data_IF_862217232727
#
_entry.id   IF_862217232727
#
_cell.length_a   1.000
_cell.length_b   1.000
_cell.length_c   1.000
_cell.angle_alpha   90.00
_cell.angle_beta   90.00
_cell.angle_gamma   90.00
#
_symmetry.space_group_name_H-M   'P 1'
#
loop_
_entity.id
_entity.type
_entity.pdbx_description
1 polymer ?
#
# COMPACT_ATOMS: atom_id res chain seq x y z
N UNK A 1 44.05 0.09 -77.75
CA UNK A 1 44.04 0.18 -76.17
C UNK A 1 42.74 0.85 -75.70
N UNK A 2 41.95 -0.82 -74.45
CA UNK A 2 40.95 -0.67 -74.23
C UNK A 2 40.77 -0.31 -72.88
N UNK A 3 40.39 0.59 -72.44
CA UNK A 3 40.28 1.62 -71.01
C UNK A 3 39.21 0.37 -70.04
N UNK A 4 39.84 -0.66 -68.95
CA UNK A 4 38.99 -1.18 -68.56
C UNK A 4 38.15 -0.18 -67.24
N UNK A 5 37.44 -0.20 -67.20
CA UNK A 5 36.65 0.42 -66.08
C UNK A 5 36.09 -0.55 -64.84
N UNK A 6 37.43 -0.30 -63.60
CA UNK A 6 36.27 -1.00 -62.38
C UNK A 6 35.93 -0.47 -61.77
N UNK A 7 34.28 -1.20 -61.83
CA UNK A 7 33.69 -0.37 -61.01
C UNK A 7 33.53 -0.85 -59.21
N UNK A 8 33.92 0.19 -58.15
CA UNK A 8 33.66 -1.21 -57.01
C UNK A 8 32.57 -0.53 -56.24
N UNK A 9 31.73 -1.87 -56.17
CA UNK A 9 30.64 -1.94 -55.59
C UNK A 9 30.92 -1.78 -53.81
N UNK A 10 30.47 -0.54 -53.27
CA UNK A 10 30.42 -0.95 -51.64
C UNK A 10 29.33 -1.10 -50.77
N UNK A 11 29.45 -2.49 -50.55
CA UNK A 11 28.36 -2.97 -49.99
C UNK A 11 28.20 -2.05 -48.52
N UNK A 12 27.28 -1.74 -48.08
CA UNK A 12 26.79 -1.10 -47.02
C UNK A 12 26.04 -2.51 -45.76
N UNK A 13 26.73 -2.47 -45.04
CA UNK A 13 25.71 -3.49 -44.20
C UNK A 13 25.38 -2.36 -43.12
N UNK A 14 24.08 -2.04 -43.45
CA UNK A 14 23.09 -1.57 -42.09
C UNK A 14 23.11 -2.66 -40.71
N UNK A 15 23.99 -2.64 -39.75
CA UNK A 15 23.31 -3.47 -39.06
C UNK A 15 22.28 -2.95 -38.01
N UNK A 16 21.32 -3.67 -38.29
CA UNK A 16 20.28 -3.08 -37.14
C UNK A 16 20.59 -3.79 -36.13
N UNK A 17 21.10 -2.51 -34.84
CA UNK A 17 20.65 -3.05 -33.13
C UNK A 17 19.06 -2.87 -33.26
N UNK A 18 18.75 -4.18 -33.12
CA UNK A 18 17.57 -4.20 -32.36
C UNK A 18 17.52 -4.15 -30.82
N UNK A 19 17.29 -3.01 -30.07
CA UNK A 19 16.99 -3.04 -28.98
C UNK A 19 15.45 -3.35 -28.86
N UNK A 20 15.91 -4.85 -28.05
CA UNK A 20 15.06 -5.95 -27.04
C UNK A 20 14.50 -4.77 -25.99
N UNK A 21 13.22 -4.30 -25.94
CA UNK A 21 12.25 -3.91 -24.83
C UNK A 21 12.73 -5.38 -23.71
N UNK A 22 13.62 -5.21 -22.98
CA UNK A 22 13.21 -6.19 -21.74
C UNK A 22 11.97 -6.30 -21.00
N UNK A 23 11.28 -6.70 -21.62
CA UNK A 23 9.70 -7.36 -20.85
C UNK A 23 10.37 -7.21 -19.27
N UNK A 24 9.67 -5.83 -19.09
CA UNK A 24 9.51 -5.90 -17.40
C UNK A 24 8.23 -6.55 -16.54
N UNK A 25 7.91 -6.79 -17.64
CA UNK A 25 6.73 -7.98 -17.18
C UNK A 25 6.83 -9.08 -16.49
N UNK A 26 8.07 -9.70 -16.22
CA UNK A 26 8.36 -10.96 -16.10
C UNK A 26 8.97 -10.86 -14.44
N UNK A 27 9.18 -9.93 -13.67
CA UNK A 27 9.47 -9.66 -12.31
C UNK A 27 8.81 -9.03 -11.35
N UNK A 28 7.33 -8.85 -11.94
CA UNK A 28 5.78 -8.66 -11.17
C UNK A 28 5.72 -9.66 -10.61
N UNK A 29 5.49 -10.08 -9.27
CA UNK A 29 4.54 -11.02 -8.77
C UNK A 29 3.15 -10.12 -8.49
N UNK A 30 2.41 -11.11 -8.96
CA UNK A 30 0.55 -10.63 -8.12
C UNK A 30 0.44 -11.35 -6.79
N UNK A 31 0.03 -10.46 -6.06
CA UNK A 31 -0.28 -10.96 -4.43
C UNK A 31 -2.17 -11.88 -4.27
N UNK A 32 -2.49 -11.18 -5.46
CA UNK A 32 -3.56 -11.19 -5.32
C UNK A 32 -4.28 -11.70 -6.76
N UNK A 33 -4.49 -13.03 -7.01
CA UNK A 33 -5.56 -13.99 -8.35
C UNK A 33 -6.51 -13.10 -8.71
N UNK A 34 -7.73 -12.46 -7.91
CA UNK A 34 -8.71 -11.75 -8.24
C UNK A 34 -9.81 -12.81 -8.20
N UNK A 35 -9.86 -14.05 -7.50
CA UNK A 35 -10.79 -14.87 -7.16
C UNK A 35 -10.28 -15.59 -5.71
N UNK A 36 -9.20 -15.52 -4.91
CA UNK A 36 -9.11 -16.72 -4.04
C UNK A 36 -8.48 -15.41 -2.82
N UNK A 37 -8.35 -15.49 -1.25
CA UNK A 37 -7.53 -14.88 -0.75
C UNK A 37 -6.09 -15.90 -0.12
N UNK A 38 -5.95 -17.18 -1.03
CA UNK A 38 -4.71 -17.68 -0.72
C UNK A 38 -3.63 -16.86 -0.29
N UNK A 39 -2.95 -17.50 0.73
CA UNK A 39 -1.43 -16.37 0.78
C UNK A 39 -2.07 -15.22 1.81
N UNK A 40 -3.22 -15.11 1.54
CA UNK A 40 -3.92 -13.95 3.01
C UNK A 40 -4.05 -14.51 3.95
N UNK A 41 -3.99 -13.72 5.09
CA UNK A 41 -4.28 -13.96 6.45
C UNK A 41 -4.82 -12.66 6.96
N UNK A 42 -6.24 -12.78 8.19
CA UNK A 42 -6.90 -11.55 8.62
C UNK A 42 -6.76 -11.47 9.70
N UNK A 43 -6.55 -9.95 10.17
CA UNK A 43 -6.47 -10.15 12.06
C UNK A 43 -7.71 -9.20 12.20
N UNK A 44 -8.94 -8.79 12.96
CA UNK A 44 -8.96 -7.86 13.11
C UNK A 44 -9.55 -7.36 14.73
N UNK A 45 -9.30 -6.38 15.46
CA UNK A 45 -8.95 -5.95 16.64
C UNK A 45 -10.12 -6.86 17.37
N UNK A 46 -10.23 -7.59 18.68
CA UNK A 46 -10.85 -8.50 19.59
C UNK A 46 -11.38 -10.03 18.80
N UNK A 47 -10.86 -9.83 17.89
CA UNK A 47 -10.95 -11.40 17.32
C UNK A 47 -9.45 -12.09 17.05
N UNK A 48 -9.90 -13.62 16.78
CA UNK A 48 -9.17 -14.71 16.80
C UNK A 48 -8.07 -14.21 15.08
N UNK A 49 -7.09 -14.71 15.24
CA UNK A 49 -6.94 -14.92 13.59
C UNK A 49 -7.15 -15.74 12.61
N UNK A 50 -7.51 -14.95 11.60
CA UNK A 50 -8.57 -15.57 10.33
C UNK A 50 -9.96 -15.53 10.81
N UNK A 51 -10.58 -14.76 12.20
CA UNK A 51 -11.74 -14.85 12.39
C UNK A 51 -12.26 -13.08 11.55
N UNK A 52 -12.77 -13.96 10.68
CA UNK A 52 -13.47 -13.28 9.55
C UNK A 52 -14.68 -12.27 9.87
N UNK A 53 -14.82 -11.67 10.82
CA UNK A 53 -15.68 -11.43 11.86
C UNK A 53 -17.03 -10.25 10.79
N UNK A 54 -18.09 -11.09 10.99
CA UNK A 54 -19.31 -10.18 10.09
C UNK A 54 -18.98 -10.15 8.46
N UNK A 55 -17.74 -11.17 7.60
CA UNK A 55 -17.51 -11.17 6.44
C UNK A 55 -17.17 -9.97 6.18
N UNK A 56 -16.04 -9.30 6.98
CA UNK A 56 -15.77 -7.93 6.42
C UNK A 56 -14.65 -7.68 5.49
N UNK A 57 -14.28 -9.00 5.16
CA UNK A 57 -12.96 -9.10 3.82
C UNK A 57 -13.84 -10.54 3.09
N UNK A 58 -14.34 -9.75 1.79
CA UNK A 58 -14.85 -11.15 1.05
C UNK A 58 -14.07 -10.41 -0.73
N UNK A 59 -13.81 -11.71 -1.69
CA UNK A 59 -13.76 -11.49 -3.03
C UNK A 59 -14.97 -11.21 -3.72
N UNK A 60 -14.82 -10.29 -4.36
CA UNK A 60 -15.59 -10.61 -5.79
C UNK A 60 -15.37 -9.83 -6.60
N UNK A 61 -15.79 -10.27 -8.06
CA UNK A 61 -15.48 -8.66 -9.14
C UNK A 61 -14.03 -8.53 -9.49
N UNK A 62 -13.48 -9.43 -8.72
CA UNK A 62 -12.09 -9.45 -9.32
C UNK A 62 -11.07 -8.51 -8.52
N UNK A 63 -11.79 -8.40 -6.95
CA UNK A 63 -11.66 -7.21 -6.14
C UNK A 63 -11.68 -8.14 -4.92
N UNK A 64 -10.78 -7.29 -3.78
CA UNK A 64 -10.67 -7.79 -2.42
C UNK A 64 -11.80 -6.45 -2.11
N UNK A 65 -12.57 -6.95 -1.03
CA UNK A 65 -13.38 -5.97 -1.24
C UNK A 65 -13.82 -6.08 0.82
N UNK A 66 -13.51 -4.60 1.30
CA UNK A 66 -13.92 -4.47 2.65
C UNK A 66 -15.17 -4.24 3.17
N UNK A 67 -16.14 -4.91 3.60
CA UNK A 67 -17.79 -4.70 3.32
C UNK A 67 -17.89 -4.32 4.49
N UNK A 68 -19.22 -3.80 5.12
CA UNK A 68 -19.68 -3.61 6.12
C UNK A 68 -21.19 -3.61 6.51
N UNK A 69 -21.50 -4.62 5.40
CA UNK A 69 -23.37 -4.93 4.98
C UNK A 69 -23.55 -5.56 6.45
N UNK A 70 -22.89 -6.55 6.85
CA UNK A 70 -23.41 -7.40 8.32
C UNK A 70 -23.56 -6.50 9.63
N UNK A 71 -22.95 -5.28 9.76
CA UNK A 71 -22.70 -4.79 10.49
C UNK A 71 -23.55 -3.35 10.77
N UNK A 72 -24.39 -3.56 11.99
CA UNK A 72 -25.42 -2.65 12.47
C UNK A 72 -24.32 -1.12 13.04
N UNK A 73 -23.22 -1.40 13.37
CA UNK A 73 -22.77 0.07 13.74
C UNK A 73 -20.55 -0.62 13.67
N UNK A 74 -19.73 0.18 13.49
CA UNK A 74 -18.41 -0.11 13.08
C UNK A 74 -17.49 -0.09 14.36
N UNK A 75 -18.21 -0.14 15.29
CA UNK A 75 -17.49 -0.37 16.92
C UNK A 75 -15.93 -0.38 17.16
N UNK A 76 -15.29 0.45 16.40
CA UNK A 76 -13.71 0.30 16.50
C UNK A 76 -13.17 -0.97 15.92
N UNK A 77 -13.99 -1.82 15.38
CA UNK A 77 -13.86 -2.82 14.71
C UNK A 77 -12.20 -2.87 13.73
N UNK A 78 -11.28 -2.49 13.93
CA UNK A 78 -10.07 -1.96 12.93
C UNK A 78 -9.71 -3.50 12.29
N UNK A 79 -9.60 -3.54 11.44
CA UNK A 79 -9.15 -4.76 10.43
C UNK A 79 -8.25 -4.44 9.42
N UNK A 80 -7.40 -5.66 9.73
CA UNK A 80 -6.15 -5.77 8.38
C UNK A 80 -6.43 -7.20 7.54
N UNK A 81 -6.16 -7.28 6.48
CA UNK A 81 -5.89 -8.51 5.38
C UNK A 81 -4.14 -8.80 5.08
N UNK A 82 -3.83 -9.62 5.22
CA UNK A 82 -2.09 -9.47 5.26
C UNK A 82 -1.85 -10.45 4.57
N UNK A 83 -0.75 -10.19 3.17
CA UNK A 83 -0.06 -11.13 1.88
C UNK A 83 0.78 -11.80 3.61
N UNK A 84 0.96 -12.96 3.43
CA UNK A 84 1.69 -13.48 4.48
C UNK A 84 2.75 -14.76 4.10
N UNK A 85 2.42 -15.14 2.84
CA UNK A 85 3.26 -15.75 2.06
C UNK A 85 4.83 -15.59 2.42
N UNK A 86 5.31 -14.23 2.02
CA UNK A 86 6.42 -13.56 2.03
C UNK A 86 6.52 -12.19 2.86
N UNK A 87 7.83 -12.19 3.35
CA UNK A 87 7.74 -10.79 3.53
C UNK A 87 8.79 -10.23 2.53
N UNK A 88 8.81 -8.42 2.76
CA UNK A 88 9.44 -7.74 1.89
C UNK A 88 10.48 -7.06 2.05
N UNK A 89 11.44 -6.76 1.41
CA UNK A 89 12.30 -5.95 2.08
C UNK A 89 12.98 -4.40 1.52
N UNK A 90 12.76 -4.82 -0.15
CA UNK A 90 13.44 -3.97 -1.38
C UNK A 90 12.07 -4.30 -2.12
N UNK A 91 11.32 -3.36 -2.47
CA UNK A 91 10.34 -3.33 -3.31
C UNK A 91 9.63 -2.13 -4.06
N UNK A 92 8.77 -2.79 -5.19
CA UNK A 92 7.84 -1.80 -5.44
C UNK A 92 7.01 -2.16 -5.43
N UNK A 93 6.02 -1.58 -4.77
CA UNK A 93 4.16 -2.12 -4.85
C UNK A 93 3.50 -1.29 -5.82
N UNK A 94 2.62 -2.02 -6.44
CA UNK A 94 1.55 -1.12 -6.96
C UNK A 94 0.20 -1.69 -6.53
N UNK A 95 -0.96 -1.18 -6.63
CA UNK A 95 -2.53 -1.28 -6.32
C UNK A 95 -3.10 -0.70 -6.68
N UNK A 96 -4.62 -0.75 -7.13
CA UNK A 96 -5.53 0.43 -7.19
C UNK A 96 -6.41 -0.18 -6.35
N UNK A 97 -7.13 1.27 -5.59
CA UNK A 97 -8.17 1.22 -4.10
C UNK A 97 -9.09 1.98 -5.27
N UNK A 98 -10.44 2.36 -4.38
CA UNK A 98 -11.64 2.81 -4.71
C UNK A 98 -12.60 2.76 -3.59
N UNK A 99 -12.82 3.70 -3.22
CA UNK A 99 -14.05 3.96 -1.54
C UNK A 99 -15.27 3.50 -2.63
N UNK A 100 -16.31 2.74 -2.14
CA UNK A 100 -17.89 2.80 -2.46
C UNK A 100 -18.74 2.99 -1.44
N UNK A 101 -19.81 2.85 -2.23
CA UNK A 101 -21.04 2.56 -0.98
C UNK A 101 -20.76 3.52 0.32
N UNK A 102 -21.87 3.57 1.04
CA UNK A 102 -21.85 4.32 2.77
C UNK A 102 -20.78 3.94 3.91
N UNK A 103 -20.34 4.88 4.34
CA UNK A 103 -19.77 4.95 5.56
C UNK A 103 -21.02 3.68 6.56
N UNK A 104 -20.38 2.89 7.54
CA UNK A 104 -21.36 2.00 8.11
C UNK A 104 -21.70 2.60 9.21
N UNK A 105 -21.54 3.80 9.79
CA UNK A 105 -22.19 4.55 10.52
C UNK A 105 -23.04 5.73 9.52
N UNK A 106 -23.02 5.43 8.44
CA UNK A 106 -24.15 6.69 7.73
C UNK A 106 -23.57 7.86 7.97
N UNK A 107 -22.14 8.15 8.13
CA UNK A 107 -21.91 9.86 7.79
C UNK A 107 -21.56 9.91 6.60
N UNK A 108 -21.55 10.97 6.64
CA UNK A 108 -21.89 11.78 4.82
C UNK A 108 -20.23 12.35 4.17
N UNK A 109 -19.17 12.76 5.49
CA UNK A 109 -18.35 13.70 5.49
C UNK A 109 -17.19 13.28 6.06
N UNK A 110 -15.93 13.92 6.25
CA UNK A 110 -14.59 13.99 6.99
C UNK A 110 -15.34 14.53 8.50
N UNK A 111 -15.91 15.58 8.63
CA UNK A 111 -16.26 16.50 9.55
C UNK A 111 -17.32 15.71 10.52
N UNK A 112 -18.11 15.19 9.94
CA UNK A 112 -18.90 13.54 11.23
C UNK A 112 -17.41 12.82 11.55
N UNK A 113 -16.78 11.94 10.85
CA UNK A 113 -16.01 10.95 11.24
C UNK A 113 -14.70 11.11 10.71
N UNK A 114 -13.35 11.20 11.28
CA UNK A 114 -12.43 11.37 10.71
C UNK A 114 -11.81 10.05 9.70
N UNK A 115 -12.62 8.50 10.21
CA UNK A 115 -12.90 7.38 9.65
C UNK A 115 -13.64 7.23 8.11
N UNK A 116 -14.16 8.74 7.85
CA UNK A 116 -14.58 8.70 6.89
C UNK A 116 -14.08 8.66 5.33
N UNK A 117 -13.94 7.54 4.31
CA UNK A 117 -13.07 7.38 3.26
C UNK A 117 -12.03 7.30 3.61
N UNK A 118 -11.37 6.54 4.79
CA UNK A 118 -10.49 6.43 5.50
C UNK A 118 -9.98 4.68 5.01
N UNK A 119 -8.53 4.15 4.84
CA UNK A 119 -8.15 2.98 4.69
C UNK A 119 -6.66 3.30 4.76
N UNK A 120 -5.84 1.93 4.47
CA UNK A 120 -4.59 2.08 3.82
C UNK A 120 -4.02 0.57 3.53
N UNK A 121 -2.16 0.60 2.64
CA UNK A 121 -1.59 -0.01 2.96
C UNK A 121 -0.30 -0.33 4.00
N UNK A 122 -0.65 -1.24 4.70
CA UNK A 122 0.47 -1.07 5.86
C UNK A 122 1.68 -2.07 5.09
N UNK A 123 3.15 -0.92 5.08
CA UNK A 123 4.43 -1.53 4.61
C UNK A 123 5.17 -2.11 5.70
N UNK A 124 5.78 -2.86 5.03
CA UNK A 124 6.62 -3.44 6.64
C UNK A 124 6.10 -4.14 7.96
N UNK A 125 4.74 -4.21 7.54
CA UNK A 125 3.64 -4.93 8.44
C UNK A 125 4.28 -6.19 9.54
N UNK A 126 4.19 -5.93 10.96
CA UNK A 126 4.35 -7.13 11.50
C UNK A 126 3.17 -8.20 11.14
N UNK A 127 3.52 -9.54 11.32
CA UNK A 127 2.99 -10.88 11.18
C UNK A 127 1.80 -10.82 11.98
N UNK A 128 0.16 -10.94 11.45
CA UNK A 128 -0.93 -10.89 12.08
C UNK A 128 -0.79 -11.90 13.49
N UNK A 129 -0.45 -12.67 13.73
CA UNK A 129 -0.05 -13.43 14.62
C UNK A 129 0.87 -13.12 15.80
N UNK A 130 1.48 -12.23 15.83
CA UNK A 130 2.00 -11.43 16.53
C UNK A 130 1.62 -10.07 16.89
N UNK A 131 0.27 -9.83 16.37
CA UNK A 131 -0.77 -8.96 17.25
C UNK A 131 -1.36 -9.65 18.06
N UNK A 132 -1.59 -8.43 19.54
CA UNK A 132 -2.28 -8.81 20.43
C UNK A 132 -4.05 -9.22 20.14
N UNK A 133 -4.81 -9.48 20.95
CA UNK A 133 -6.34 -10.15 20.71
C UNK A 133 -6.98 -8.59 20.28
N UNK A 134 -6.69 -6.96 21.08
CA UNK A 134 -7.53 -6.23 20.68
C UNK A 134 -6.78 -5.02 20.38
N UNK A 135 -5.47 -5.41 19.72
CA UNK A 135 -4.81 -4.53 18.60
C UNK A 135 -5.46 -3.98 17.18
N UNK A 136 -5.49 -2.88 17.28
CA UNK A 136 -6.30 -2.05 16.23
C UNK A 136 -5.65 -2.05 15.09
N UNK A 137 -4.39 -1.84 15.15
CA UNK A 137 -3.07 -1.31 14.04
C UNK A 137 -1.95 -1.94 14.55
N UNK A 138 -1.00 -2.97 13.16
CA UNK A 138 -0.15 -3.70 12.92
C UNK A 138 0.79 -2.40 13.05
N UNK A 139 2.26 -2.72 14.25
CA UNK A 139 3.14 -2.25 13.49
C UNK A 139 3.92 -2.44 12.13
N UNK A 140 3.90 -1.10 11.72
CA UNK A 140 4.02 -0.73 10.27
C UNK A 140 4.49 0.56 9.71
N UNK A 141 4.75 0.82 8.53
CA UNK A 141 4.33 2.15 8.34
C UNK A 141 3.31 2.20 7.05
N UNK A 142 2.45 3.14 7.08
CA UNK A 142 0.74 3.22 6.19
C UNK A 142 1.21 3.98 5.53
N UNK A 143 0.36 3.75 3.85
CA UNK A 143 0.12 4.49 3.01
C UNK A 143 -1.26 4.71 3.42
N UNK A 144 -1.79 6.11 3.76
CA UNK A 144 -3.06 5.83 4.23
C UNK A 144 -3.55 6.79 3.06
N UNK A 145 -4.99 5.75 2.68
CA UNK A 145 -5.90 6.54 1.51
C UNK A 145 -7.22 7.25 2.53
N UNK A 146 -7.21 8.49 1.79
CA UNK A 146 -8.30 9.30 2.28
C UNK A 146 -9.05 9.59 0.82
N UNK A 147 -10.59 9.78 0.84
CA UNK A 147 -11.25 10.23 -0.22
C UNK A 147 -11.67 11.60 0.67
N UNK A 148 -12.18 12.56 -0.53
CA UNK A 148 -12.86 13.39 -0.23
C UNK A 148 -14.83 13.35 -0.09
N UNK A 149 -15.46 14.57 0.49
CA UNK A 149 -16.60 14.87 0.60
C UNK A 149 -16.94 16.38 -0.61
N UNK A 150 -16.03 17.02 -0.36
CA UNK A 150 -15.78 18.38 -1.12
C UNK A 150 -16.16 19.04 -0.49
N UNK A 151 -15.54 18.91 1.08
CA UNK A 151 -16.16 19.73 2.21
C UNK A 151 -14.98 20.49 2.71
N UNK A 152 -14.21 19.28 2.92
CA UNK A 152 -12.45 19.99 2.92
C UNK A 152 -11.34 19.45 1.75
N UNK A 153 -10.55 20.15 2.42
CA UNK A 153 -8.96 19.27 1.28
C UNK A 153 -8.30 18.14 2.30
N UNK A 154 -8.13 16.53 1.48
CA UNK A 154 -7.91 15.55 2.00
C UNK A 154 -7.26 14.96 1.17
N UNK A 155 -5.86 15.09 1.37
CA UNK A 155 -5.06 13.99 0.75
C UNK A 155 -4.70 13.22 0.62
N UNK A 156 -4.47 12.01 -0.23
CA UNK A 156 -4.01 10.70 -0.22
C UNK A 156 -2.91 10.14 -0.03
N UNK A 157 -2.68 9.28 0.06
CA UNK A 157 -1.30 8.50 0.69
C UNK A 157 -0.21 9.73 1.40
N UNK A 158 -0.57 9.74 2.58
CA UNK A 158 -0.71 10.18 3.64
C UNK A 158 0.53 9.05 4.03
N UNK A 159 1.50 9.47 4.98
CA UNK A 159 2.32 8.60 5.62
C UNK A 159 1.58 8.91 7.45
N UNK A 160 1.67 7.63 7.90
CA UNK A 160 0.70 7.00 9.31
C UNK A 160 1.48 6.13 9.52
N UNK A 161 2.54 6.29 11.17
CA UNK A 161 3.36 5.60 11.65
C UNK A 161 2.54 4.53 13.06
N UNK A 162 2.07 4.03 12.97
CA UNK A 162 1.46 2.92 13.79
C UNK A 162 2.85 1.80 14.42
N UNK A 163 3.26 2.31 15.77
CA UNK A 163 4.35 1.43 16.20
C UNK A 163 5.72 2.04 15.90
N UNK A 164 5.77 3.06 14.58
CA UNK A 164 7.43 3.33 14.16
C UNK A 164 7.32 4.41 14.06
N UNK A 165 8.19 4.92 14.14
CA UNK A 165 8.78 6.28 13.54
C UNK A 165 9.85 6.92 12.71
N UNK A 166 9.73 7.75 12.04
CA UNK A 166 10.56 8.21 10.43
C UNK A 166 10.29 9.74 10.89
N UNK A 167 11.90 10.06 9.79
CA UNK A 167 12.69 11.34 9.62
C UNK A 167 11.53 11.51 7.73
N UNK A 168 11.22 12.88 8.12
CA UNK A 168 10.78 13.85 6.47
C UNK A 168 12.13 14.38 6.53
N UNK A 169 12.15 14.76 5.63
CA UNK A 169 14.05 15.72 5.66
C UNK A 169 14.88 15.95 6.47
N UNK A 170 15.01 14.44 7.04
CA UNK A 170 16.68 14.28 8.13
C UNK A 170 15.64 14.93 9.05
N UNK A 171 14.85 15.19 9.43
CA UNK A 171 14.58 15.41 10.93
C UNK A 171 13.30 14.42 11.00
N UNK A 172 13.53 13.84 12.75
CA UNK A 172 11.67 12.92 13.15
C UNK A 172 10.56 13.76 13.05
N UNK A 173 9.50 12.55 12.16
CA UNK A 173 8.43 12.88 12.35
C UNK A 173 7.58 13.06 13.49
N UNK A 174 6.92 14.26 14.30
CA UNK A 174 6.17 13.96 15.43
C UNK A 174 4.85 14.41 15.48
N UNK A 175 4.40 13.98 14.45
CA UNK A 175 3.03 13.51 14.28
C UNK A 175 2.76 12.12 13.12
N UNK A 176 1.74 11.46 14.58
CA UNK A 176 1.89 9.97 13.81
C UNK A 176 1.44 10.33 12.42
N UNK A 177 0.60 10.99 11.75
CA UNK A 177 -0.23 10.69 9.68
C UNK A 177 0.63 12.45 9.86
N UNK A 178 1.21 11.99 8.56
CA UNK A 178 2.10 13.76 7.73
C UNK A 178 0.89 13.58 6.56
N UNK A 179 0.88 14.70 6.23
CA UNK A 179 -0.09 14.50 4.91
C UNK A 179 0.83 15.01 3.69
N UNK A 180 0.78 14.08 2.85
CA UNK A 180 1.21 14.25 1.50
C UNK A 180 0.78 15.41 0.70
N UNK A 181 1.56 15.30 -0.53
CA UNK A 181 1.55 16.68 -1.12
C UNK A 181 -0.23 16.22 -2.26
N UNK A 182 -0.14 15.24 -2.37
CA UNK A 182 -1.25 14.73 -3.12
C UNK A 182 -2.85 15.22 -3.39
N UNK A 183 -3.89 15.42 -4.34
CA UNK A 183 -4.67 16.12 -4.64
C UNK A 183 -5.70 15.41 -3.55
N UNK A 184 -7.01 15.60 -3.33
CA UNK A 184 -8.29 15.03 -2.81
C UNK A 184 -8.78 14.65 -3.76
N UNK A 185 -8.96 13.24 -3.79
CA UNK A 185 -10.08 12.60 -4.62
C UNK A 185 -11.00 12.65 -4.12
N UNK A 186 -12.05 13.06 -4.67
CA UNK A 186 -13.36 13.45 -4.55
C UNK A 186 -14.28 12.42 -5.25
N UNK A 187 -14.03 11.39 -6.71
CA UNK A 187 -14.94 10.40 -7.29
C UNK A 187 -14.44 8.53 -6.12
N UNK A 188 -15.36 8.09 -7.06
CA UNK A 188 -15.55 6.75 -6.71
C UNK A 188 -14.95 5.73 -7.56
N UNK A 189 -14.05 7.06 -8.07
CA UNK A 189 -13.02 5.94 -9.75
C UNK A 189 -11.99 5.08 -8.37
N UNK A 190 -11.08 4.61 -9.61
CA UNK A 190 -10.25 3.26 -9.30
C UNK A 190 -9.06 4.17 -9.54
N UNK A 191 -8.10 4.33 -8.30
CA UNK A 191 -7.07 5.33 -7.74
C UNK A 191 -5.59 4.12 -8.10
N UNK A 192 -4.80 4.12 -8.85
CA UNK A 192 -3.62 3.92 -8.88
C UNK A 192 -2.82 4.11 -8.18
N UNK A 193 -1.66 3.72 -7.36
CA UNK A 193 -1.14 4.17 -6.50
C UNK A 193 0.14 3.31 -6.43
N UNK A 194 1.68 3.68 -6.44
CA UNK A 194 2.57 2.83 -6.12
C UNK A 194 3.91 3.48 -5.23
N UNK A 195 4.15 2.61 -4.35
CA UNK A 195 5.20 2.44 -3.95
C UNK A 195 6.40 2.11 -3.64
N UNK A 196 7.45 2.60 -3.91
CA UNK A 196 9.09 1.98 -3.75
C UNK A 196 9.48 2.32 -2.62
N UNK A 197 9.47 1.31 -1.77
CA UNK A 197 10.36 0.83 -0.52
C UNK A 197 11.82 0.23 -0.45
N UNK A 198 12.83 1.41 0.39
CA UNK A 198 14.18 0.39 -0.25
C UNK A 198 14.60 0.10 1.36
N UNK A 199 13.86 -1.06 1.84
CA UNK A 199 14.39 -1.69 3.47
C UNK A 199 13.93 -0.20 4.82
N UNK A 200 14.70 0.19 5.80
CA UNK A 200 14.89 1.22 6.36
C UNK A 200 15.42 2.40 6.16
N UNK A 201 15.59 2.70 4.83
CA UNK A 201 16.56 3.80 4.65
C UNK A 201 15.57 4.79 3.84
N UNK A 202 14.77 4.24 3.08
CA UNK A 202 13.92 5.40 2.27
C UNK A 202 12.65 4.78 1.39
N UNK A 203 11.54 5.45 1.31
CA UNK A 203 9.80 5.31 1.25
C UNK A 203 9.73 6.42 0.11
N UNK A 204 9.01 5.91 -0.80
CA UNK A 204 8.00 7.13 -1.68
C UNK A 204 6.65 6.67 -2.03
N UNK A 205 6.03 7.21 -1.59
CA UNK A 205 4.45 7.45 -2.65
C UNK A 205 4.08 7.97 -3.15
N UNK A 206 3.74 7.21 -4.51
CA UNK A 206 3.68 7.93 -6.01
C UNK A 206 2.32 7.64 -6.68
N UNK A 207 1.86 8.59 -7.29
CA UNK A 207 0.25 8.66 -7.72
C UNK A 207 0.84 9.83 -9.11
N UNK A 208 0.21 9.28 -9.93
CA UNK A 208 0.18 9.93 -11.21
C UNK A 208 1.60 9.71 -11.85
N UNK A 209 2.86 9.40 -11.23
CA UNK A 209 3.80 9.17 -11.53
C UNK A 209 4.76 10.47 -10.82
N UNK A 210 3.88 11.00 -9.80
CA UNK A 210 4.25 12.15 -8.88
C UNK A 210 4.86 11.84 -7.67
N UNK A 211 5.74 11.79 -7.46
CA UNK A 211 6.24 11.44 -5.98
C UNK A 211 5.66 12.18 -4.79
N UNK A 212 4.64 11.90 -4.13
CA UNK A 212 3.50 13.09 -3.06
C UNK A 212 3.84 12.84 -1.67
N UNK A 213 5.10 11.74 -1.38
CA UNK A 213 5.38 11.91 -0.07
C UNK A 213 6.77 10.84 -0.12
N UNK A 214 7.51 11.24 0.69
CA UNK A 214 8.87 10.71 1.23
C UNK A 214 9.26 10.72 2.32
N UNK A 215 9.96 9.91 3.31
CA UNK A 215 10.41 9.70 3.96
C UNK A 215 11.38 8.21 4.39
N UNK A 216 12.24 8.63 5.40
CA UNK A 216 13.25 7.56 5.63
C UNK A 216 13.65 7.26 7.11
N UNK A 217 14.74 6.21 7.21
CA UNK A 217 15.10 5.88 8.81
C UNK A 217 14.11 5.75 9.73
N UNK A 218 13.29 4.74 8.97
CA UNK A 218 11.79 4.01 9.65
C UNK A 218 12.63 2.62 10.64
N UNK A 219 11.72 2.91 11.52
CA UNK A 219 12.44 2.43 13.33
C UNK A 219 11.23 2.07 14.06
N UNK A 220 11.26 1.11 14.70
CA UNK A 220 10.52 0.90 15.89
C UNK A 220 10.51 1.89 16.91
N UNK A 221 8.80 2.26 17.54
CA UNK A 221 8.46 3.49 17.77
C UNK A 221 7.47 4.12 18.02
N UNK A 222 6.86 5.21 18.50
CA UNK A 222 6.19 6.33 18.51
C UNK A 222 4.57 5.32 18.83
N UNK A 223 3.59 6.21 18.37
CA UNK A 223 2.15 5.71 18.73
C UNK A 223 1.78 4.23 18.53
N UNK A 224 1.18 3.56 19.24
CA UNK A 224 0.52 2.39 18.50
C UNK A 224 1.67 1.15 18.93
N UNK A 225 2.55 1.77 19.28
CA UNK A 225 3.55 0.98 19.59
C UNK A 225 3.32 -0.99 20.11
N UNK A 226 3.10 -1.80 19.97
CA UNK A 226 2.73 -3.02 20.58
C UNK A 226 3.49 -3.38 21.66
N UNK A 227 3.33 -3.63 22.63
CA UNK A 227 4.00 -4.25 24.19
C UNK A 227 5.12 -5.31 23.25
N UNK A 228 4.99 -6.24 22.27
CA UNK A 228 5.59 -7.00 21.63
C UNK A 228 6.90 -6.74 21.05
N UNK A 229 7.12 -5.26 21.01
CA UNK A 229 8.26 -4.84 20.61
C UNK A 229 8.78 -3.84 20.99
N UNK A 230 8.45 -3.30 22.50
CA UNK A 230 9.22 -2.40 23.47
C UNK A 230 10.97 -2.75 23.19
N UNK A 231 11.22 -3.88 23.59
CA UNK A 231 12.77 -4.07 23.09
C UNK A 231 13.37 -3.67 21.89
N UNK A 232 12.61 -3.45 20.93
CA UNK A 232 13.28 -3.00 20.18
C UNK A 232 13.04 -1.31 19.51
N UNK A 233 12.68 -0.38 20.27
CA UNK A 233 12.83 0.71 20.28
C UNK A 233 13.94 1.14 19.97
N UNK A 234 13.77 2.29 18.53
CA UNK A 234 15.24 2.91 18.03
C UNK A 234 15.75 1.70 16.92
N UNK A 235 15.11 0.52 17.26
CA UNK A 235 15.87 -0.53 15.99
C UNK A 235 15.20 -0.19 14.47
N UNK A 236 16.21 -0.45 13.50
CA UNK A 236 16.10 -0.32 12.02
C UNK A 236 14.52 -1.48 11.60
N UNK A 237 13.46 -1.11 11.84
CA UNK A 237 12.33 -2.09 10.57
C UNK A 237 12.54 -2.19 9.25
N UNK A 238 13.36 -3.27 8.71
CA UNK A 238 14.16 -3.30 7.51
C UNK A 238 13.28 -3.93 6.62
N UNK A 239 12.05 -5.04 7.31
CA UNK A 239 11.37 -5.70 6.65
C UNK A 239 10.15 -6.05 7.00
N UNK A 240 8.92 -6.63 6.38
CA UNK A 240 7.44 -7.11 6.74
C UNK A 240 7.00 -7.36 6.29
N UNK A 241 5.84 -7.74 6.36
CA UNK A 241 4.56 -7.82 5.37
C UNK A 241 3.78 -6.60 4.65
N UNK A 242 2.94 -6.80 3.99
CA UNK A 242 2.08 -6.56 3.14
C UNK A 242 0.50 -6.69 3.65
N UNK A 243 -0.05 -5.19 4.59
CA UNK A 243 -1.64 -5.59 4.26
C UNK A 243 -2.17 -4.48 4.07
N UNK A 244 -3.47 -4.93 4.22
CA UNK A 244 -4.43 -3.43 3.45
C UNK A 244 -5.50 -3.63 5.19
N UNK A 245 -6.01 -2.50 4.63
CA UNK A 245 -6.65 -1.87 6.51
C UNK A 245 -8.20 -1.69 5.57
N UNK A 246 -9.08 -2.20 7.28
CA UNK A 246 -10.42 -1.99 6.75
C UNK A 246 -10.83 -0.72 8.37
N UNK A 247 -11.29 0.02 7.78
CA UNK A 247 -11.51 1.29 8.91
C UNK A 247 -12.94 2.02 9.20
N UNK A 248 -13.60 1.17 8.73
CA UNK A 248 -15.27 2.18 8.84
C UNK A 248 -15.81 2.28 7.51
N UNK A 249 -14.96 2.51 6.35
CA UNK A 249 -15.41 3.14 5.20
C UNK A 249 -15.54 1.51 4.22
N UNK A 250 -16.62 1.15 3.17
CA UNK A 250 -16.23 0.22 2.34
C UNK A 250 -15.19 0.65 1.00
N UNK A 251 -14.02 -0.08 1.06
CA UNK A 251 -13.03 -0.07 -0.48
C UNK A 251 -13.06 -1.29 -0.79
N UNK A 252 -12.69 -1.65 -1.95
CA UNK A 252 -12.32 -2.43 -2.97
C UNK A 252 -10.76 -2.29 -3.13
N UNK A 253 -9.78 -2.80 -3.54
CA UNK A 253 -8.68 -3.20 -3.80
C UNK A 253 -8.27 -4.46 -5.18
N UNK A 254 -7.15 -4.30 -6.02
CA UNK A 254 -7.14 -5.18 -6.86
C UNK A 254 -5.70 -4.35 -7.69
N UNK A 255 -4.79 -5.42 -8.61
CA UNK A 255 -4.26 -5.31 -9.36
C UNK A 255 -3.06 -5.44 -8.55
N UNK A 256 -2.45 -6.06 -6.90
CA UNK A 256 -1.90 -5.74 -6.00
C UNK A 256 -0.58 -6.55 -6.36
N UNK A 257 0.24 -6.04 -6.58
CA UNK A 257 1.64 -6.55 -7.17
C UNK A 257 2.95 -6.09 -7.04
N UNK A 258 3.79 -7.02 -6.72
CA UNK A 258 4.93 -6.54 -6.11
C UNK A 258 6.25 -6.71 -6.95
N UNK A 259 7.17 -6.12 -7.12
CA UNK A 259 8.35 -6.57 -7.71
C UNK A 259 9.42 -6.12 -6.93
N UNK A 260 10.36 -7.18 -6.96
CA UNK A 260 11.40 -6.90 -5.45
C UNK A 260 13.06 -6.20 -6.45
N UNK A 261 13.25 -5.06 -5.62
CA UNK A 261 14.63 -4.60 -5.98
C UNK A 261 15.76 -5.07 -5.28
N UNK A 262 16.68 -4.53 -5.86
CA UNK A 262 18.16 -5.05 -5.87
C UNK A 262 18.68 -4.20 -4.53
#
# INVERSE_FOLDING_TARGET
MLHLKIFKTILVFLIFISCESVDDSSKWISLFDGKSLDGWEMKIAGYELNDNHKNTFRVGDGTIKVTYEDYDLFDENFGHIFYTDKKFKNYHLKLDYRFYGEHVNSFTNENDAWNYKNSGVMLHSEHPNQMLIDQGFPVSIEGQFLGGSGVNDRPTLNMCSPGTEVDINGTQAMQHCVNSTSKTIHSEEWVSVEFLVYSDSIVHHIIDKDTVMSYSNIRYGGTYLSENFIDKVGDPLKEGYISLQSEGHPIEFKNIRVKELD
#
